data_IF_162535235930
#
_entry.id   IF_162535235930
#
_cell.length_a   1.000
_cell.length_b   1.000
_cell.length_c   1.000
_cell.angle_alpha   90.00
_cell.angle_beta   90.00
_cell.angle_gamma   90.00
#
_symmetry.space_group_name_H-M   'P 1'
#
loop_
_entity.id
_entity.type
_entity.pdbx_description
1 polymer ?
#
# COMPACT_ATOMS: atom_id res chain seq x y z
N UNK A 1 3.45 1.84 -4.80
CA UNK A 1 4.90 2.11 -4.67
C UNK A 1 5.29 2.86 -5.70
N UNK A 2 4.62 3.96 -6.34
CA UNK A 2 5.25 5.04 -7.35
C UNK A 2 5.39 6.47 -6.25
N UNK A 3 4.42 6.64 -5.28
CA UNK A 3 5.15 7.66 -4.13
C UNK A 3 6.51 7.13 -3.51
N UNK A 4 7.10 5.93 -3.34
CA UNK A 4 8.19 6.05 -2.93
C UNK A 4 9.06 6.73 -3.42
N UNK A 5 9.94 8.01 -3.74
CA UNK A 5 10.95 8.35 -4.41
C UNK A 5 12.18 7.50 -4.35
N UNK A 6 12.65 6.81 -3.58
CA UNK A 6 13.97 6.02 -3.46
C UNK A 6 14.03 4.73 -4.51
N UNK A 7 14.69 4.65 -5.26
CA UNK A 7 14.64 3.16 -5.78
C UNK A 7 14.97 1.79 -5.21
N UNK A 8 15.97 2.62 -4.00
CA UNK A 8 16.37 0.97 -3.18
C UNK A 8 15.23 0.43 -2.52
N UNK A 9 14.55 1.78 -2.22
CA UNK A 9 13.26 1.33 -0.99
C UNK A 9 11.97 0.63 -1.64
N UNK A 10 11.67 1.07 -3.01
CA UNK A 10 11.04 0.39 -3.77
C UNK A 10 11.57 -1.30 -4.08
N UNK A 11 12.45 -1.46 -4.48
CA UNK A 11 13.27 -2.70 -4.68
C UNK A 11 13.07 -3.41 -3.23
N UNK A 12 13.16 -2.94 -2.28
CA UNK A 12 13.30 -3.62 -1.24
C UNK A 12 11.78 -4.35 -1.15
N UNK A 13 11.04 -3.30 -0.74
CA UNK A 13 9.36 -4.01 -0.99
C UNK A 13 8.87 -4.57 -2.11
N UNK A 14 9.73 -4.58 -2.99
CA UNK A 14 9.04 -4.81 -4.70
C UNK A 14 9.18 -6.42 -4.51
N UNK A 15 10.41 -6.66 -3.82
CA UNK A 15 11.46 -8.07 -3.91
C UNK A 15 10.37 -9.40 -3.07
N UNK A 16 9.69 -9.78 -3.62
CA UNK A 16 8.36 -10.60 -3.25
C UNK A 16 9.27 -12.49 -2.80
N UNK A 17 10.25 -12.83 -3.31
CA UNK A 17 11.33 -13.89 -2.71
C UNK A 17 11.69 -13.54 -1.81
N UNK A 18 12.18 -12.37 -1.51
CA UNK A 18 12.88 -12.26 0.01
C UNK A 18 11.58 -11.19 0.82
N UNK A 19 11.04 -11.07 0.59
CA UNK A 19 9.97 -9.78 1.56
C UNK A 19 9.49 -10.67 2.62
N UNK A 20 9.35 -10.42 3.75
CA UNK A 20 9.04 -10.70 5.15
C UNK A 20 8.34 -9.70 6.07
N UNK A 21 7.71 -10.16 6.74
CA UNK A 21 7.32 -9.55 8.16
C UNK A 21 8.40 -8.87 8.68
N UNK A 22 9.52 -9.64 9.27
CA UNK A 22 10.46 -8.66 9.82
C UNK A 22 11.59 -7.67 8.76
N UNK A 23 11.19 -8.31 7.57
CA UNK A 23 11.99 -6.64 6.71
C UNK A 23 11.31 -5.59 6.59
N UNK A 24 9.86 -5.72 6.53
CA UNK A 24 8.74 -5.12 6.44
C UNK A 24 8.71 -3.50 7.51
N UNK A 25 9.22 -4.37 8.98
CA UNK A 25 9.29 -4.24 10.25
C UNK A 25 10.19 -3.49 10.26
N UNK A 26 11.74 -3.59 9.72
CA UNK A 26 12.87 -3.09 9.73
C UNK A 26 12.70 -1.92 8.54
N UNK A 27 11.94 -1.92 7.87
CA UNK A 27 11.97 -0.36 6.70
C UNK A 27 11.06 0.09 7.65
N UNK A 28 9.98 -0.20 8.61
CA UNK A 28 9.36 1.09 9.10
C UNK A 28 10.51 1.32 10.46
N UNK A 29 10.80 0.72 10.68
CA UNK A 29 12.12 1.15 12.20
C UNK A 29 12.74 1.98 11.10
N UNK A 30 13.77 1.90 10.27
CA UNK A 30 14.63 2.61 9.85
C UNK A 30 13.77 3.87 9.45
N UNK A 31 12.29 4.06 8.54
CA UNK A 31 11.99 5.56 8.70
C UNK A 31 11.62 6.33 9.81
N UNK A 32 11.48 5.65 10.93
CA UNK A 32 10.77 6.28 12.15
C UNK A 32 12.68 6.84 12.60
N UNK A 33 13.88 6.14 12.53
CA UNK A 33 14.55 6.95 13.01
C UNK A 33 14.95 7.78 12.23
N UNK A 34 14.84 7.69 10.61
CA UNK A 34 15.57 9.25 9.53
C UNK A 34 13.90 10.48 10.15
N UNK A 35 13.19 10.03 10.25
CA UNK A 35 11.55 10.96 10.75
C UNK A 35 12.21 11.55 11.83
N UNK A 36 12.23 11.06 13.07
CA UNK A 36 13.38 11.57 14.12
C UNK A 36 14.56 12.26 14.10
N UNK A 37 15.23 11.86 12.78
CA UNK A 37 16.37 12.56 12.77
C UNK A 37 16.33 13.44 11.64
N UNK A 38 15.58 14.38 11.50
CA UNK A 38 15.00 15.08 9.85
C UNK A 38 16.21 14.89 9.29
N UNK A 39 15.86 13.45 8.87
CA UNK A 39 17.28 13.09 7.43
C UNK A 39 16.47 12.02 6.54
N UNK A 40 14.59 12.48 6.38
CA UNK A 40 14.13 11.79 5.20
C UNK A 40 14.54 12.35 4.08
N UNK A 41 14.34 13.53 3.73
CA UNK A 41 14.79 13.71 2.31
C UNK A 41 16.33 13.45 1.46
N UNK A 42 17.17 13.07 2.80
CA UNK A 42 18.64 12.62 2.30
C UNK A 42 18.79 11.48 1.95
N UNK A 43 17.57 11.00 2.94
CA UNK A 43 17.48 9.38 2.93
C UNK A 43 16.51 9.09 2.06
N UNK A 44 15.87 9.47 1.01
CA UNK A 44 15.20 9.25 0.17
C UNK A 44 14.07 8.99 0.03
N UNK A 45 13.15 8.85 1.45
CA UNK A 45 11.95 9.02 1.85
C UNK A 45 10.77 9.89 1.09
N UNK A 46 9.85 10.13 0.98
CA UNK A 46 8.89 11.05 0.46
C UNK A 46 8.53 12.04 1.50
N UNK A 47 9.07 13.51 1.07
CA UNK A 47 8.44 14.58 2.02
C UNK A 47 7.45 15.14 1.75
N UNK A 48 6.25 14.39 0.79
CA UNK A 48 4.56 14.56 0.95
C UNK A 48 4.20 13.30 1.53
N UNK A 49 3.38 13.87 2.66
CA UNK A 49 2.51 12.89 3.33
C UNK A 49 3.53 11.78 3.84
N UNK A 50 4.55 11.84 4.19
CA UNK A 50 5.82 10.88 4.44
C UNK A 50 5.47 9.58 4.94
N UNK A 51 4.59 9.60 6.43
CA UNK A 51 4.10 8.85 7.04
C UNK A 51 3.11 8.00 6.52
N UNK A 52 1.98 8.89 5.43
CA UNK A 52 1.45 7.97 4.87
C UNK A 52 1.62 7.21 3.64
N UNK A 53 2.59 7.86 3.24
CA UNK A 53 2.91 7.29 2.03
C UNK A 53 3.56 6.09 2.36
N UNK A 54 4.81 5.89 3.17
CA UNK A 54 5.34 4.49 4.05
C UNK A 54 4.21 3.78 4.09
N UNK A 55 3.77 3.75 5.15
CA UNK A 55 2.21 3.18 5.76
C UNK A 55 1.37 2.23 4.23
N UNK A 56 1.37 3.20 3.43
CA UNK A 56 0.67 2.44 2.39
C UNK A 56 1.42 1.54 1.47
N UNK A 57 2.67 1.83 1.65
CA UNK A 57 3.59 1.27 0.34
C UNK A 57 4.18 -0.32 1.51
N UNK A 58 4.13 -0.03 2.61
CA UNK A 58 4.46 -1.50 3.25
C UNK A 58 3.36 -2.67 3.61
N UNK A 59 2.33 -1.63 3.73
CA UNK A 59 0.48 -2.37 3.49
C UNK A 59 0.54 -3.36 2.11
N UNK A 60 0.39 -2.31 1.38
CA UNK A 60 0.83 -2.83 -0.11
C UNK A 60 1.75 -3.98 0.05
N UNK A 61 3.17 -4.29 0.38
CA UNK A 61 3.80 -5.53 0.52
C UNK A 61 3.48 -6.29 1.43
N UNK A 62 2.86 -6.07 2.64
CA UNK A 62 2.10 -6.71 3.60
C UNK A 62 0.90 -7.85 2.91
N UNK A 63 0.17 -6.87 2.14
CA UNK A 63 -0.61 -8.02 1.48
C UNK A 63 -0.04 -9.02 0.59
N UNK A 64 0.79 -8.62 -0.06
CA UNK A 64 1.52 -10.06 -0.70
C UNK A 64 2.30 -10.41 -0.14
N UNK A 65 2.74 -10.42 1.01
CA UNK A 65 3.35 -11.79 1.98
C UNK A 65 1.96 -12.25 2.62
N UNK A 66 1.39 -11.88 2.82
CA UNK A 66 -0.29 -12.65 3.60
C UNK A 66 -0.68 -13.21 2.14
N UNK A 67 -0.58 -12.86 1.27
CA UNK A 67 -1.38 -14.02 0.09
C UNK A 67 -0.54 -15.50 -0.26
N UNK A 68 0.92 -14.85 0.36
CA UNK A 68 1.60 -15.90 -0.06
C UNK A 68 1.73 -17.16 0.82
N UNK A 69 1.45 -16.46 2.31
CA UNK A 69 1.14 -17.44 3.73
C UNK A 69 -0.40 -18.14 3.20
N UNK A 70 -1.43 -17.89 3.01
CA UNK A 70 -2.38 -18.17 3.13
C UNK A 70 -3.41 -17.99 1.35
N UNK A 71 -2.81 -19.24 0.35
CA UNK A 71 -2.89 -18.98 -0.82
C UNK A 71 -4.91 -19.25 -1.04
N UNK A 72 -4.80 -20.14 0.00
CA UNK A 72 -6.65 -20.26 -0.15
C UNK A 72 -7.28 -18.72 0.11
N UNK A 73 -6.68 -18.38 0.56
CA UNK A 73 -7.69 -16.69 0.78
C UNK A 73 -7.56 -15.98 -0.28
N UNK A 74 -8.34 -14.86 -0.50
CA UNK A 74 -8.25 -13.82 -1.43
C UNK A 74 -8.14 -12.88 -0.82
N UNK A 75 -6.70 -12.20 -0.77
CA UNK A 75 -5.95 -11.28 -0.10
C UNK A 75 -5.77 -10.26 -0.94
N UNK A 76 -6.37 -9.14 -1.46
CA UNK A 76 -5.98 -8.17 -2.11
C UNK A 76 -5.95 -6.41 -1.54
N UNK A 77 -4.79 -5.25 -1.81
CA UNK A 77 -5.34 -4.20 -1.47
C UNK A 77 -5.82 -2.98 -2.91
N UNK A 78 -6.36 -1.78 -2.49
CA UNK A 78 -7.80 -1.27 -3.19
C UNK A 78 -7.28 -0.07 -2.58
N UNK A 79 -6.79 0.73 -4.05
CA UNK A 79 -6.89 2.49 -4.06
C UNK A 79 -8.30 2.63 -3.60
N UNK A 80 -8.94 3.56 -3.28
CA UNK A 80 -10.40 3.63 -3.61
C UNK A 80 -10.73 4.71 -4.68
N UNK A 81 -9.49 5.74 -5.15
CA UNK A 81 -9.72 6.54 -5.69
C UNK A 81 -9.53 7.93 -4.95
N UNK A 82 -9.69 9.35 -5.06
CA UNK A 82 -9.82 10.40 -4.29
C UNK A 82 -11.16 10.72 -3.91
N UNK A 83 -11.77 9.96 -2.61
CA UNK A 83 -13.20 9.66 -2.33
C UNK A 83 -13.02 11.19 -1.41
N UNK A 84 -14.01 11.89 -1.81
CA UNK A 84 -14.92 13.16 -0.40
C UNK A 84 -14.93 12.17 0.64
N UNK A 85 -14.47 12.74 1.97
CA UNK A 85 -14.81 12.30 2.77
C UNK A 85 -13.77 13.35 4.26
N UNK A 86 -14.14 12.60 5.98
CA UNK A 86 -13.24 14.12 6.35
C UNK A 86 -11.94 13.90 6.35
N UNK A 87 -11.10 12.51 5.75
CA UNK A 87 -9.60 12.43 6.04
C UNK A 87 -8.95 13.56 5.14
N UNK A 88 -9.42 14.13 3.97
CA UNK A 88 -9.14 15.58 2.81
C UNK A 88 -9.90 16.43 3.25
N UNK A 89 -11.18 17.01 4.25
CA UNK A 89 -11.71 18.13 4.09
C UNK A 89 -12.75 18.20 3.33
N UNK A 90 -13.78 17.47 2.73
CA UNK A 90 -14.25 17.28 1.92
C UNK A 90 -13.90 17.63 0.35
N UNK A 91 -12.39 16.97 0.04
CA UNK A 91 -12.22 18.07 -1.33
C UNK A 91 -11.76 17.03 -2.58
N UNK A 92 -12.18 15.65 -1.85
CA UNK A 92 -12.26 14.44 -2.87
C UNK A 92 -13.48 14.91 -4.29
N UNK A 93 -12.91 14.12 -5.26
CA UNK A 93 -13.56 14.47 -6.60
C UNK A 93 -14.75 13.02 -6.89
N UNK A 94 -14.19 12.03 -5.97
CA UNK A 94 -15.29 10.83 -6.07
C UNK A 94 -16.47 10.70 -4.49
N UNK A 95 -17.79 9.89 -4.72
CA UNK A 95 -18.68 9.75 -3.96
C UNK A 95 -17.97 8.73 -3.16
N UNK A 96 -18.31 8.55 -1.67
CA UNK A 96 -18.20 7.32 -0.87
C UNK A 96 -18.61 6.17 -1.61
N UNK A 97 -19.97 6.14 -2.26
CA UNK A 97 -20.14 4.92 -2.86
C UNK A 97 -19.61 4.45 -3.92
N UNK A 98 -18.94 5.52 -4.45
CA UNK A 98 -18.28 5.51 -5.82
C UNK A 98 -16.73 4.58 -5.10
N UNK A 99 -16.27 5.40 -4.49
CA UNK A 99 -14.86 4.99 -3.52
C UNK A 99 -14.94 3.70 -3.11
N UNK A 100 -16.16 3.03 -2.38
CA UNK A 100 -16.61 1.93 -1.66
C UNK A 100 -16.23 0.47 -2.78
N UNK A 101 -17.00 0.92 -4.28
CA UNK A 101 -16.93 -0.45 -4.97
C UNK A 101 -15.62 -0.82 -5.36
N UNK A 102 -14.62 -1.12 -5.24
CA UNK A 102 -13.30 -1.54 -5.78
C UNK A 102 -13.16 -2.43 -4.14
N UNK A 103 -13.20 -1.65 -2.90
CA UNK A 103 -13.42 -2.80 -1.78
C UNK A 103 -14.22 -3.67 -1.35
N UNK A 104 -15.60 -3.51 -2.01
CA UNK A 104 -17.17 -4.40 -1.95
C UNK A 104 -16.68 -5.27 -3.11
N UNK A 105 -16.09 -5.27 -3.96
CA UNK A 105 -15.87 -6.18 -5.13
C UNK A 105 -14.75 -6.95 -5.01
N UNK A 106 -13.90 -6.63 -3.84
CA UNK A 106 -12.93 -7.79 -3.50
C UNK A 106 -13.52 -8.02 -2.21
N UNK A 107 -13.97 -7.52 -1.51
CA UNK A 107 -15.13 -8.82 -0.23
C UNK A 107 -16.02 -10.03 -0.63
N UNK A 108 -16.05 -9.68 -1.84
CA UNK A 108 -17.42 -10.16 -2.58
C UNK A 108 -16.98 -11.32 -3.84
N UNK A 109 -15.10 -11.33 -3.95
CA UNK A 109 -14.71 -12.31 -5.14
C UNK A 109 -15.10 -13.59 -4.45
N UNK A 110 -15.86 -14.66 -5.47
CA UNK A 110 -15.66 -15.94 -5.39
C UNK A 110 -14.26 -16.49 -4.68
N UNK A 111 -14.30 -17.92 -4.49
CA UNK A 111 -13.45 -18.65 -4.01
C UNK A 111 -12.44 -19.29 -5.55
N UNK A 112 -11.24 -19.18 -5.15
CA UNK A 112 -10.33 -19.14 -6.46
C UNK A 112 -10.12 -17.70 -7.20
N UNK A 113 -10.82 -16.55 -6.57
CA UNK A 113 -10.73 -15.16 -6.89
C UNK A 113 -8.71 -14.64 -7.15
N UNK A 114 -8.46 -13.41 -7.63
CA UNK A 114 -7.23 -13.27 -7.35
C UNK A 114 -6.41 -13.11 -5.79
N UNK A 115 -5.64 -13.49 -5.58
CA UNK A 115 -4.67 -13.14 -4.68
C UNK A 115 -3.37 -12.47 -4.59
N UNK A 116 -2.84 -11.67 -3.77
CA UNK A 116 -1.86 -10.74 -3.81
C UNK A 116 -1.64 -9.25 -5.05
N UNK A 117 -2.68 -9.04 -5.22
CA UNK A 117 -3.32 -7.84 -6.34
C UNK A 117 -3.41 -6.63 -5.75
N UNK A 118 -2.69 -5.79 -6.41
CA UNK A 118 -3.60 -4.33 -5.72
C UNK A 118 -4.07 -3.78 -7.36
N UNK A 119 -5.65 -3.12 -6.82
CA UNK A 119 -6.16 -2.69 -7.29
C UNK A 119 -6.70 -1.32 -7.60
N UNK A 120 -6.76 -0.40 -8.95
CA UNK A 120 -6.65 0.92 -8.65
C UNK A 120 -8.46 1.23 -8.80
N UNK A 121 -9.35 1.01 -8.04
CA UNK A 121 -10.85 1.31 -7.72
C UNK A 121 -11.25 0.00 -8.47
N UNK A 122 -11.93 -0.62 -9.22
CA UNK A 122 -12.44 -1.91 -9.71
C UNK A 122 -11.12 -2.67 -10.40
N UNK A 123 -9.85 -1.95 -10.99
CA UNK A 123 -8.94 -2.70 -12.24
C UNK A 123 -7.84 -2.91 -11.23
N UNK A 124 -7.28 -3.76 -11.88
CA UNK A 124 -6.09 -4.95 -11.64
C UNK A 124 -5.00 -3.52 -11.80
N UNK A 125 -4.22 -3.14 -10.94
CA UNK A 125 -2.84 -2.42 -11.33
C UNK A 125 -1.69 -2.76 -10.81
N UNK A 126 -0.44 -2.05 -11.20
CA UNK A 126 1.05 -2.35 -10.93
C UNK A 126 0.97 -1.76 -9.30
N UNK A 127 2.08 -2.57 -8.84
CA UNK A 127 2.02 -2.08 -7.35
C UNK A 127 2.82 -0.72 -7.09
#
# INVERSE_FOLDING_TARGET
MQRIPSEKIRNELGDMESLTEDKLDAILENFLHDLKANALQANGWSVMLPSYSISKATLNAYTRVLAKKYPEMCINCVHPGYVDTDINCHTGTMTVEEGARGSVKLALLPDGGPTGCYFDRTEVADF
#
